data_IF_844801162267
#
_entry.id   IF_844801162267
#
_cell.length_a   1.000
_cell.length_b   1.000
_cell.length_c   1.000
_cell.angle_alpha   90.00
_cell.angle_beta   90.00
_cell.angle_gamma   90.00
#
_symmetry.space_group_name_H-M   'P 1'
#
loop_
_entity.id
_entity.type
_entity.pdbx_description
1 polymer ?
#
# COMPACT_ATOMS: atom_id res chain seq x y z
N UNK A 1 -14.79 -30.71 -11.79
CA UNK A 1 -13.15 -29.95 -11.38
C UNK A 1 -13.94 -29.03 -10.94
N UNK A 2 -14.58 -27.80 -11.97
CA UNK A 2 -14.96 -26.21 -11.79
C UNK A 2 -16.24 -26.13 -10.85
N UNK A 3 -16.91 -27.02 -11.55
CA UNK A 3 -17.86 -27.12 -10.26
C UNK A 3 -17.72 -27.43 -9.02
N UNK A 4 -17.03 -28.66 -8.77
CA UNK A 4 -16.01 -28.79 -7.62
C UNK A 4 -15.84 -27.79 -7.04
N UNK A 5 -15.02 -26.75 -7.52
CA UNK A 5 -13.98 -25.17 -6.99
C UNK A 5 -15.30 -24.41 -6.66
N UNK A 6 -16.80 -24.20 -7.66
CA UNK A 6 -17.18 -23.40 -6.86
C UNK A 6 -18.49 -23.97 -6.13
N UNK A 7 -18.62 -25.33 -5.89
CA UNK A 7 -18.91 -25.80 -4.88
C UNK A 7 -18.58 -25.76 -3.50
N UNK A 8 -17.37 -25.11 -3.80
CA UNK A 8 -16.22 -24.43 -2.19
C UNK A 8 -16.45 -23.13 -2.21
N UNK A 9 -16.66 -22.49 -3.29
CA UNK A 9 -16.56 -21.34 -2.66
C UNK A 9 -18.11 -20.83 -2.23
N UNK A 10 -19.50 -21.69 -2.51
CA UNK A 10 -20.28 -21.69 -2.54
C UNK A 10 -20.67 -21.81 -0.71
N UNK A 11 -19.72 -22.91 -0.58
CA UNK A 11 -19.53 -23.48 0.74
C UNK A 11 -18.97 -22.97 2.04
N UNK A 12 -17.64 -21.70 1.35
CA UNK A 12 -17.04 -20.93 2.03
C UNK A 12 -15.77 -21.41 2.13
N UNK A 13 -15.74 -22.37 1.45
CA UNK A 13 -14.00 -23.45 1.76
C UNK A 13 -13.30 -23.31 1.00
N UNK A 14 -12.74 -21.88 1.00
CA UNK A 14 -11.34 -21.03 0.17
C UNK A 14 -10.06 -21.57 0.41
N UNK A 15 -9.87 -22.50 1.38
CA UNK A 15 -8.83 -23.19 1.60
C UNK A 15 -8.87 -24.03 0.49
N UNK A 16 -9.91 -25.44 0.52
CA UNK A 16 -10.59 -26.42 -0.18
C UNK A 16 -10.23 -26.28 -1.89
N UNK A 17 -11.16 -24.91 -2.00
CA UNK A 17 -11.14 -24.74 -3.70
C UNK A 17 -9.60 -23.64 -3.67
N UNK A 18 -8.67 -23.42 -3.21
CA UNK A 18 -7.43 -22.95 -3.36
C UNK A 18 -6.35 -24.39 -3.56
N UNK A 19 -7.16 -25.84 -3.04
CA UNK A 19 -6.63 -27.01 -3.71
C UNK A 19 -6.89 -27.35 -4.90
N UNK A 20 -7.59 -26.70 -5.39
CA UNK A 20 -8.16 -27.25 -6.79
C UNK A 20 -7.84 -26.32 -8.14
N UNK A 21 -6.77 -25.37 -7.42
CA UNK A 21 -5.81 -24.39 -8.36
C UNK A 21 -4.84 -25.01 -9.12
N UNK A 22 -4.31 -24.50 -10.00
CA UNK A 22 -3.27 -25.12 -10.94
C UNK A 22 -1.65 -24.71 -10.43
N UNK A 23 -2.07 -23.12 -10.25
CA UNK A 23 -1.03 -22.37 -9.09
C UNK A 23 -1.93 -21.45 -8.18
N UNK A 24 -1.71 -22.16 -6.81
CA UNK A 24 -2.13 -20.80 -6.06
C UNK A 24 -1.45 -20.02 -5.35
N UNK A 25 -0.11 -20.04 -6.05
CA UNK A 25 0.78 -19.26 -5.30
C UNK A 25 0.67 -17.50 -6.28
N UNK A 26 -0.49 -17.45 -6.87
CA UNK A 26 -0.79 -16.07 -8.09
C UNK A 26 -2.07 -15.95 -7.08
N UNK A 27 -2.24 -16.44 -6.11
CA UNK A 27 -3.11 -15.73 -4.97
C UNK A 27 -2.36 -15.23 -3.64
N UNK A 28 -2.91 -14.89 -3.05
CA UNK A 28 -2.13 -14.63 -1.99
C UNK A 28 -2.51 -15.36 -0.92
N UNK A 29 -1.53 -15.80 -0.18
CA UNK A 29 -2.44 -16.81 0.65
C UNK A 29 -3.09 -16.61 1.41
N UNK A 30 -3.07 -14.98 1.99
CA UNK A 30 -4.14 -14.63 2.65
C UNK A 30 -5.73 -14.14 1.96
N UNK A 31 -5.80 -14.90 0.74
CA UNK A 31 -6.99 -15.00 0.06
C UNK A 31 -7.33 -16.37 -0.15
N UNK A 32 -6.77 -17.08 0.79
CA UNK A 32 -7.19 -18.63 0.80
C UNK A 32 -7.00 -19.17 1.86
N UNK A 33 -7.50 -17.88 3.09
CA UNK A 33 -8.21 -18.63 4.39
C UNK A 33 -9.65 -18.35 4.40
N UNK A 34 -10.27 -19.15 4.89
CA UNK A 34 -11.58 -19.30 5.08
C UNK A 34 -12.30 -18.60 5.97
N UNK A 35 -11.47 -17.51 7.42
CA UNK A 35 -12.14 -16.51 7.50
C UNK A 35 -12.00 -14.97 6.78
N UNK A 36 -11.01 -14.92 5.96
CA UNK A 36 -10.73 -13.94 5.19
C UNK A 36 -11.95 -14.42 4.64
N UNK A 37 -12.11 -15.08 3.34
CA UNK A 37 -12.97 -15.16 2.59
C UNK A 37 -14.42 -14.73 3.14
N UNK A 38 -14.87 -15.59 4.43
CA UNK A 38 -16.47 -15.45 4.88
C UNK A 38 -16.17 -13.72 5.75
N UNK A 39 -15.69 -13.08 4.91
CA UNK A 39 -16.09 -11.49 5.01
C UNK A 39 -16.41 -10.60 3.50
N UNK A 40 -16.55 -11.82 2.68
CA UNK A 40 -16.50 -11.29 1.13
C UNK A 40 -18.09 -11.63 1.26
N UNK A 41 -18.56 -11.00 -0.04
CA UNK A 41 -20.08 -11.05 -0.65
C UNK A 41 -19.71 -12.33 -1.70
N UNK A 42 -19.81 -13.13 -0.92
CA UNK A 42 -19.88 -14.99 -1.61
C UNK A 42 -20.52 -15.28 -2.98
N UNK A 43 -20.15 -16.12 -3.71
CA UNK A 43 -20.90 -17.23 -4.67
C UNK A 43 -21.85 -17.88 -3.78
N UNK A 44 -23.36 -17.68 -4.07
CA UNK A 44 -24.63 -18.36 -3.33
C UNK A 44 -25.15 -19.94 -4.49
N UNK A 45 -25.05 -19.77 -5.90
CA UNK A 45 -25.40 -20.35 -6.80
C UNK A 45 -23.97 -20.32 -7.43
N UNK A 46 -23.72 -21.31 -8.74
CA UNK A 46 -22.78 -21.07 -9.72
C UNK A 46 -23.76 -22.59 -10.39
N UNK A 47 -23.28 -22.41 -12.00
CA UNK A 47 -23.19 -23.36 -13.01
C UNK A 47 -22.87 -23.20 -13.92
N UNK A 48 -22.15 -24.45 -14.36
CA UNK A 48 -21.51 -24.60 -15.99
C UNK A 48 -22.29 -24.54 -16.82
N UNK A 49 -21.98 -23.63 -18.02
CA UNK A 49 -23.33 -23.63 -19.03
C UNK A 49 -22.42 -23.85 -20.19
N UNK A 50 -21.34 -23.90 -20.58
CA UNK A 50 -20.44 -24.29 -21.37
C UNK A 50 -19.46 -24.75 -21.66
N UNK A 51 -18.68 -25.63 -22.15
CA UNK A 51 -17.13 -25.81 -21.98
C UNK A 51 -17.06 -25.82 -23.49
N UNK A 52 -15.91 -25.56 -23.49
CA UNK A 52 -14.77 -25.11 -24.78
C UNK A 52 -13.61 -25.39 -25.06
N UNK A 53 -13.21 -26.52 -25.85
CA UNK A 53 -12.06 -27.67 -26.31
C UNK A 53 -12.22 -28.53 -25.50
N UNK A 54 -10.96 -29.07 -25.87
CA UNK A 54 -10.77 -30.46 -25.58
C UNK A 54 -9.41 -30.97 -25.43
N UNK A 55 -8.84 -31.39 -24.67
CA UNK A 55 -7.46 -31.77 -23.94
C UNK A 55 -6.86 -31.09 -22.70
N UNK A 56 -5.97 -31.28 -22.60
CA UNK A 56 -4.70 -30.58 -21.46
C UNK A 56 -5.66 -29.45 -21.52
N UNK A 57 -5.76 -27.95 -21.89
CA UNK A 57 -6.64 -27.17 -21.87
C UNK A 57 -8.14 -27.24 -22.04
N UNK A 58 -8.49 -26.15 -21.38
CA UNK A 58 -10.22 -26.09 -21.67
C UNK A 58 -10.63 -24.71 -21.35
N UNK A 59 -11.48 -24.29 -21.80
CA UNK A 59 -12.07 -23.37 -21.15
C UNK A 59 -13.88 -23.45 -20.90
N UNK A 60 -14.18 -23.22 -19.41
CA UNK A 60 -15.30 -23.26 -18.82
C UNK A 60 -15.90 -22.19 -19.01
N UNK A 61 -17.46 -22.14 -19.46
CA UNK A 61 -18.20 -20.75 -18.78
C UNK A 61 -19.14 -21.15 -17.60
N UNK A 62 -18.78 -20.28 -16.88
CA UNK A 62 -19.62 -20.26 -15.72
C UNK A 62 -21.07 -18.99 -15.12
N UNK A 63 -21.99 -19.35 -15.27
CA UNK A 63 -23.09 -18.32 -14.76
C UNK A 63 -22.94 -18.52 -12.81
N UNK A 64 -22.80 -17.63 -12.25
CA UNK A 64 -23.20 -17.18 -10.64
C UNK A 64 -23.54 -16.45 -10.06
N UNK A 65 -24.26 -16.57 -9.30
CA UNK A 65 -24.88 -15.46 -8.32
C UNK A 65 -24.45 -15.07 -6.77
N UNK A 66 -23.69 -13.99 -6.57
CA UNK A 66 -23.26 -13.32 -5.11
C UNK A 66 -24.40 -13.42 -4.02
N UNK A 67 -24.17 -13.77 -2.53
CA UNK A 67 -25.13 -13.09 -1.86
C UNK A 67 -26.03 -12.09 -2.16
N UNK A 68 -27.14 -11.72 -1.33
CA UNK A 68 -27.43 -10.56 -1.69
C UNK A 68 -27.94 -9.53 -3.02
N UNK A 69 -27.04 -10.09 -3.93
CA UNK A 69 -27.27 -9.94 -5.64
C UNK A 69 -28.11 -9.76 -6.02
N UNK A 70 -29.04 -9.52 -7.10
CA UNK A 70 -29.94 -9.74 -8.10
C UNK A 70 -29.32 -10.67 -9.10
N UNK A 71 -27.88 -9.53 -9.96
CA UNK A 71 -27.50 -9.72 -11.11
C UNK A 71 -26.45 -11.34 -11.38
N UNK A 72 -26.85 -11.75 -12.10
CA UNK A 72 -26.34 -13.17 -12.53
C UNK A 72 -24.75 -12.76 -13.27
N UNK A 73 -23.43 -13.42 -12.80
CA UNK A 73 -22.50 -12.85 -12.74
C UNK A 73 -22.03 -14.18 -14.31
N UNK A 74 -21.20 -13.63 -15.18
CA UNK A 74 -20.67 -14.67 -15.88
C UNK A 74 -18.99 -14.82 -16.10
N UNK A 75 -18.68 -16.03 -15.64
CA UNK A 75 -17.01 -15.88 -15.65
C UNK A 75 -16.47 -17.04 -16.61
N UNK A 76 -15.58 -17.37 -17.36
CA UNK A 76 -14.97 -17.84 -17.97
C UNK A 76 -13.57 -18.24 -17.26
N UNK A 77 -14.00 -19.44 -16.95
CA UNK A 77 -12.30 -20.42 -16.29
C UNK A 77 -11.40 -21.21 -16.89
N UNK A 78 -10.20 -21.05 -17.05
CA UNK A 78 -9.04 -21.58 -17.69
C UNK A 78 -9.04 -22.94 -16.80
N UNK A 79 -8.85 -24.66 -17.43
CA UNK A 79 -8.59 -25.42 -16.83
C UNK A 79 -7.68 -26.02 -17.47
N UNK A 80 -6.28 -26.38 -16.74
CA UNK A 80 -5.08 -27.23 -17.45
C UNK A 80 -4.97 -28.67 -16.65
N UNK A 81 -3.52 -29.22 -16.85
CA UNK A 81 -3.63 -30.63 -16.40
C UNK A 81 -2.21 -30.65 -15.51
N UNK A 82 -2.13 -30.57 -14.41
CA UNK A 82 -1.10 -30.33 -13.72
C UNK A 82 -0.99 -32.39 -13.01
N UNK A 83 0.08 -32.37 -13.29
CA UNK A 83 -0.04 -34.41 -12.90
C UNK A 83 -0.73 -35.20 -13.70
N UNK A 84 -1.26 -34.87 -14.75
CA UNK A 84 -2.36 -36.00 -15.10
C UNK A 84 -4.12 -35.96 -14.28
N UNK A 85 -4.32 -34.80 -13.63
CA UNK A 85 -5.34 -34.33 -12.74
C UNK A 85 -5.31 -32.67 -13.51
N UNK A 86 -7.02 -32.79 -14.07
CA UNK A 86 -6.95 -31.10 -14.02
C UNK A 86 -7.39 -30.31 -13.20
N UNK A 87 -6.97 -29.35 -13.39
CA UNK A 87 -7.04 -28.13 -12.56
C UNK A 87 -7.56 -26.50 -12.95
N UNK A 88 -8.02 -25.79 -12.22
CA UNK A 88 -8.60 -24.55 -12.45
C UNK A 88 -7.46 -24.03 -12.70
N UNK A 89 -7.39 -23.51 -13.79
CA UNK A 89 -6.40 -22.44 -14.28
C UNK A 89 -6.69 -21.26 -14.29
N UNK A 90 -6.38 -20.25 -13.39
CA UNK A 90 -6.79 -18.55 -12.91
C UNK A 90 -7.15 -17.85 -13.98
N UNK A 91 -8.54 -17.33 -13.99
CA UNK A 91 -8.70 -15.86 -15.21
C UNK A 91 -7.60 -15.03 -15.02
N UNK A 92 -6.40 -15.13 -16.27
CA UNK A 92 -5.11 -14.13 -15.82
C UNK A 92 -5.48 -12.99 -16.33
N UNK A 93 -6.67 -12.03 -16.67
CA UNK A 93 -6.88 -11.13 -17.17
C UNK A 93 -7.49 -9.78 -15.81
N UNK A 94 -8.26 -10.82 -15.13
CA UNK A 94 -9.19 -9.91 -13.83
C UNK A 94 -8.24 -10.22 -12.59
N UNK A 95 -7.36 -9.83 -12.30
CA UNK A 95 -6.82 -8.87 -10.65
C UNK A 95 -6.42 -7.64 -10.99
N UNK A 96 -6.34 -6.82 -9.84
CA UNK A 96 -6.38 -5.35 -9.73
C UNK A 96 -5.13 -5.16 -9.62
N UNK A 97 -4.29 -4.51 -10.42
CA UNK A 97 -3.14 -4.09 -10.80
C UNK A 97 -3.07 -2.83 -9.90
N UNK A 98 -2.25 -2.64 -8.82
CA UNK A 98 -2.11 -1.48 -7.95
C UNK A 98 -0.29 -0.76 -8.10
N UNK A 99 -0.21 0.49 -8.57
CA UNK A 99 0.99 0.90 -8.98
C UNK A 99 1.45 1.86 -7.42
N UNK A 100 2.48 2.02 -6.73
CA UNK A 100 2.61 2.19 -5.82
C UNK A 100 4.12 3.31 -5.99
N UNK A 101 4.16 4.53 -5.20
CA UNK A 101 5.41 5.06 -5.51
C UNK A 101 6.45 4.93 -4.89
N UNK A 102 6.81 3.66 -4.75
CA UNK A 102 7.84 2.92 -3.82
C UNK A 102 7.28 3.29 -2.49
N UNK A 103 6.73 3.52 -1.81
CA UNK A 103 5.89 3.83 -0.85
C UNK A 103 5.44 2.41 -0.06
N UNK A 104 6.08 1.77 1.28
CA UNK A 104 5.26 0.94 2.10
C UNK A 104 3.92 1.15 2.09
N UNK A 105 2.57 0.41 1.32
CA UNK A 105 1.24 0.00 1.22
C UNK A 105 0.79 -0.94 1.29
N UNK A 106 0.30 -1.34 2.64
CA UNK A 106 -0.69 -2.95 2.67
C UNK A 106 -2.07 -2.69 2.21
N UNK A 107 -2.99 -3.55 2.06
CA UNK A 107 -4.08 -3.83 1.34
C UNK A 107 -4.48 -4.55 2.97
N UNK A 108 -5.62 -4.12 3.52
CA UNK A 108 -6.23 -5.03 4.53
C UNK A 108 -7.85 -5.45 4.11
N UNK A 109 -8.24 -6.74 3.94
CA UNK A 109 -9.47 -7.25 3.72
C UNK A 109 -10.27 -6.71 5.23
N UNK A 110 -11.08 -6.13 5.19
CA UNK A 110 -12.25 -5.60 6.83
C UNK A 110 -11.99 -7.14 8.00
N UNK A 111 -11.21 -6.92 9.12
CA UNK A 111 -11.46 -7.48 10.38
C UNK A 111 -10.18 -8.56 9.78
N UNK A 112 -9.69 -9.15 8.69
CA UNK A 112 -9.49 -10.91 8.74
C UNK A 112 -8.11 -10.65 8.48
N UNK A 113 -7.48 -9.69 7.78
CA UNK A 113 -5.71 -10.10 7.24
C UNK A 113 -5.21 -8.30 6.44
N UNK A 114 -4.10 -8.58 6.43
CA UNK A 114 -3.23 -8.01 5.58
C UNK A 114 -2.72 -8.35 4.38
N UNK A 115 -2.50 -7.97 3.41
CA UNK A 115 -2.25 -8.14 1.97
C UNK A 115 -1.27 -7.33 1.94
N UNK A 116 0.01 -7.73 1.81
CA UNK A 116 1.58 -7.43 1.38
C UNK A 116 1.70 -6.98 0.34
N UNK A 117 1.79 -5.76 -0.71
CA UNK A 117 1.75 -5.53 -2.27
C UNK A 117 3.03 -5.44 -2.31
N UNK A 118 3.73 -5.63 -1.68
CA UNK A 118 5.24 -5.83 -1.45
C UNK A 118 5.68 -7.03 -3.02
N UNK A 119 4.81 -7.60 -3.49
CA UNK A 119 4.98 -8.37 -4.67
C UNK A 119 4.35 -7.23 -5.94
N UNK A 120 4.90 -7.52 -7.22
CA UNK A 120 4.93 -6.72 -8.11
C UNK A 120 3.83 -7.35 -9.27
N UNK A 121 2.87 -8.22 -8.47
CA UNK A 121 1.77 -9.14 -9.20
C UNK A 121 0.58 -7.63 -8.62
N UNK A 122 -0.71 -8.17 -9.94
CA UNK A 122 -2.00 -7.61 -9.87
C UNK A 122 -2.67 -8.37 -8.24
N UNK A 123 -2.95 -7.79 -7.53
CA UNK A 123 -4.14 -8.35 -6.46
C UNK A 123 -4.92 -9.20 -7.28
N UNK A 124 -5.41 -10.62 -6.70
CA UNK A 124 -6.12 -11.86 -7.03
C UNK A 124 -6.76 -12.15 -5.63
N UNK A 125 -8.35 -12.27 -5.38
CA UNK A 125 -8.52 -12.78 -4.53
C UNK A 125 -9.43 -13.52 -5.31
N UNK A 126 -10.39 -14.58 -4.70
CA UNK A 126 -11.73 -15.86 -4.83
C UNK A 126 -12.53 -14.79 -5.87
N UNK A 127 -13.87 -15.61 -6.56
CA UNK A 127 -14.85 -14.85 -6.95
C UNK A 127 -15.50 -13.99 -5.44
N UNK A 128 -15.92 -12.77 -5.52
CA UNK A 128 -16.85 -12.38 -4.77
C UNK A 128 -16.40 -11.07 -4.70
N UNK A 129 -17.48 -9.87 -4.07
CA UNK A 129 -17.42 -8.89 -3.50
C UNK A 129 -16.76 -8.08 -2.06
N UNK A 130 -15.83 -7.84 -2.26
CA UNK A 130 -14.59 -7.30 -1.13
C UNK A 130 -14.78 -6.11 -0.93
N UNK A 131 -14.67 -5.80 0.73
CA UNK A 131 -14.19 -3.90 1.14
C UNK A 131 -12.83 -3.85 1.61
N UNK A 132 -12.11 -3.09 1.27
CA UNK A 132 -10.90 -3.24 0.87
C UNK A 132 -10.14 -1.83 1.61
N UNK A 133 -9.35 -1.71 2.59
CA UNK A 133 -8.81 -0.35 3.14
C UNK A 133 -7.44 -0.60 2.60
N UNK A 134 -6.62 0.46 2.24
CA UNK A 134 -5.37 0.69 2.57
C UNK A 134 -4.64 1.35 3.35
N UNK A 135 -3.86 0.97 3.94
CA UNK A 135 -2.79 1.23 4.63
C UNK A 135 -1.32 1.07 5.35
N UNK A 136 -1.15 2.10 5.81
CA UNK A 136 0.23 2.09 5.82
C UNK A 136 0.77 0.87 6.73
N UNK A 137 1.84 0.94 6.72
CA UNK A 137 2.82 -0.05 7.96
C UNK A 137 2.70 0.65 9.38
N UNK A 138 2.35 -0.16 10.65
CA UNK A 138 2.43 0.87 11.94
C UNK A 138 1.47 2.00 11.82
N UNK A 139 0.64 1.98 11.11
CA UNK A 139 -0.08 2.97 10.93
C UNK A 139 0.28 4.75 10.84
N UNK A 140 1.60 4.36 10.07
CA UNK A 140 2.35 5.72 9.75
C UNK A 140 1.48 6.48 8.53
N UNK A 141 1.11 5.68 7.69
CA UNK A 141 0.62 6.14 6.18
C UNK A 141 -0.55 6.00 5.94
N UNK A 142 -1.42 6.75 5.46
CA UNK A 142 -2.51 7.17 4.88
C UNK A 142 -2.75 7.07 3.05
N UNK A 143 -3.66 6.79 2.86
CA UNK A 143 -4.05 7.21 1.45
C UNK A 143 -5.03 8.39 1.36
N UNK A 144 -5.58 8.82 2.36
CA UNK A 144 -6.75 10.21 2.80
C UNK A 144 -5.62 11.02 2.32
N UNK A 145 -5.67 12.25 1.61
CA UNK A 145 -5.04 13.68 0.91
C UNK A 145 -4.92 14.18 2.33
N UNK A 146 -5.50 14.50 2.79
CA UNK A 146 -5.59 15.06 4.29
C UNK A 146 -5.30 14.45 5.34
N UNK A 147 -4.25 13.49 5.30
CA UNK A 147 -3.80 12.44 6.44
C UNK A 147 -4.65 11.96 7.20
N UNK A 148 -6.06 11.54 7.13
CA UNK A 148 -7.06 11.15 8.69
C UNK A 148 -7.19 9.50 7.76
N UNK A 149 -7.65 8.79 8.27
CA UNK A 149 -8.35 7.52 8.26
C UNK A 149 -8.84 7.23 6.63
N UNK A 150 -8.23 5.94 6.19
CA UNK A 150 -8.37 5.92 4.83
C UNK A 150 -10.16 5.03 4.83
N UNK A 151 -10.59 5.31 3.44
CA UNK A 151 -12.10 5.04 3.51
C UNK A 151 -12.22 3.36 2.82
N UNK A 152 -13.03 2.96 3.28
CA UNK A 152 -12.54 1.19 2.95
C UNK A 152 -13.70 1.46 1.20
N UNK A 153 -12.97 0.65 0.47
CA UNK A 153 -13.54 0.90 -0.77
C UNK A 153 -14.02 -0.29 -1.51
N UNK A 154 -15.17 -0.62 -1.91
CA UNK A 154 -15.59 -1.74 -2.34
C UNK A 154 -14.92 -2.27 -3.89
N UNK A 155 -14.75 -3.91 -4.11
CA UNK A 155 -14.23 -3.98 -4.99
C UNK A 155 -14.77 -5.64 -5.44
N UNK A 156 -15.45 -6.30 -6.39
CA UNK A 156 -15.56 -6.91 -7.57
C UNK A 156 -14.76 -8.12 -7.51
N UNK A 157 -14.49 -9.09 -7.44
CA UNK A 157 -13.44 -9.96 -7.89
C UNK A 157 -14.16 -11.07 -8.67
N UNK A 158 -13.51 -11.62 -10.30
CA UNK A 158 -12.42 -11.33 -10.79
C UNK A 158 -12.49 -9.72 -11.12
N UNK A 159 -11.75 -8.76 -11.40
CA UNK A 159 -11.91 -7.44 -11.52
C UNK A 159 -12.53 -7.05 -13.00
N UNK A 160 -13.40 -6.17 -12.89
CA UNK A 160 -13.97 -5.26 -13.81
C UNK A 160 -13.32 -3.88 -13.63
N UNK A 161 -12.18 -3.63 -14.28
CA UNK A 161 -11.64 -2.44 -14.01
C UNK A 161 -12.91 -1.07 -14.11
N UNK A 162 -14.12 -1.30 -15.35
CA UNK A 162 -14.41 -0.32 -15.47
C UNK A 162 -15.85 0.12 -14.40
N UNK A 163 -15.74 -0.97 -13.25
CA UNK A 163 -16.41 -1.02 -12.38
C UNK A 163 -16.02 -0.38 -10.82
N UNK A 164 -14.41 0.34 -11.16
CA UNK A 164 -14.21 0.03 -9.69
C UNK A 164 -14.21 1.77 -9.37
N UNK A 165 -14.86 2.06 -8.03
CA UNK A 165 -14.90 3.25 -7.66
C UNK A 165 -13.40 3.55 -6.89
N UNK A 166 -12.63 4.21 -7.13
CA UNK A 166 -11.16 4.12 -6.23
C UNK A 166 -11.67 5.27 -5.05
N UNK A 167 -10.80 5.03 -3.95
CA UNK A 167 -10.95 5.74 -2.36
C UNK A 167 -10.66 7.16 -3.09
N UNK A 168 -10.30 8.34 -1.91
CA UNK A 168 -10.22 9.59 -2.00
C UNK A 168 -8.40 9.03 -1.59
N UNK A 169 -7.71 9.88 -2.68
CA UNK A 169 -6.16 10.05 -2.89
C UNK A 169 -5.70 8.42 -3.53
N UNK A 170 -6.52 7.81 -4.14
CA UNK A 170 -6.12 7.24 -5.58
C UNK A 170 -6.99 7.19 -6.43
N UNK A 171 -6.48 6.62 -7.61
CA UNK A 171 -7.26 6.70 -8.92
C UNK A 171 -6.58 6.04 -9.83
N UNK A 172 -7.84 5.67 -10.64
CA UNK A 172 -7.87 4.62 -11.60
C UNK A 172 -7.16 5.01 -12.79
N UNK A 173 -5.85 4.72 -13.35
CA UNK A 173 -5.52 5.10 -14.62
C UNK A 173 -4.93 3.84 -15.71
N UNK A 174 -5.23 4.12 -17.26
CA UNK A 174 -4.89 2.73 -17.60
C UNK A 174 -5.51 1.42 -16.89
N UNK A 175 -6.59 0.84 -16.53
CA UNK A 175 -6.90 0.05 -15.56
C UNK A 175 -6.02 -0.49 -14.42
N UNK A 176 -5.12 0.39 -13.69
CA UNK A 176 -4.27 0.26 -12.87
C UNK A 176 -5.12 1.24 -11.80
N UNK A 177 -4.84 1.00 -10.55
CA UNK A 177 -5.27 1.72 -9.10
C UNK A 177 -3.71 2.27 -9.08
N UNK A 178 -3.44 3.83 -9.03
CA UNK A 178 -2.45 4.18 -8.59
C UNK A 178 -3.24 5.28 -7.14
N UNK A 179 -2.21 4.66 -6.03
CA UNK A 179 -2.25 5.04 -4.72
C UNK A 179 -1.33 6.32 -4.69
N UNK A 180 -1.51 7.43 -4.11
CA UNK A 180 -0.67 8.92 -3.48
C UNK A 180 -0.91 8.42 -2.07
N UNK A 181 0.44 7.55 -1.05
CA UNK A 181 0.10 8.14 -0.01
C UNK A 181 0.79 8.75 0.33
N UNK A 182 -0.03 8.99 2.15
CA UNK A 182 1.26 10.44 2.87
C UNK A 182 1.06 9.83 4.15
N UNK A 183 1.82 10.46 4.97
CA UNK A 183 1.52 11.02 6.44
C UNK A 183 0.35 10.93 7.05
N UNK A 184 0.02 9.96 7.64
CA UNK A 184 -1.23 10.29 8.66
C UNK A 184 -0.37 11.42 9.56
N UNK A 185 -2.04 12.62 9.44
CA UNK A 185 -1.79 13.84 10.41
C UNK A 185 -0.95 14.23 11.83
N UNK A 186 -1.47 13.22 12.04
CA UNK A 186 -0.96 13.44 13.63
C UNK A 186 0.48 12.62 13.78
N UNK A 187 1.18 11.78 12.76
CA UNK A 187 2.24 11.07 12.53
C UNK A 187 3.31 12.01 12.19
N UNK A 188 2.78 13.12 10.89
CA UNK A 188 3.46 14.11 10.43
C UNK A 188 3.87 15.14 11.67
N UNK A 189 2.65 15.80 12.04
CA UNK A 189 3.14 16.51 13.45
C UNK A 189 3.78 16.28 14.47
N UNK A 190 4.34 14.94 14.41
CA UNK A 190 4.84 14.27 15.65
C UNK A 190 5.95 14.19 15.21
N UNK A 191 6.27 13.91 13.96
CA UNK A 191 7.82 13.40 13.42
C UNK A 191 7.86 15.30 12.80
N UNK A 192 7.62 16.12 12.19
CA UNK A 192 8.29 17.73 12.81
C UNK A 192 8.53 18.15 13.66
N UNK A 193 7.82 17.96 14.69
CA UNK A 193 8.17 18.15 16.36
C UNK A 193 9.39 17.73 17.10
N UNK A 194 9.48 16.86 16.45
CA UNK A 194 11.07 15.36 16.94
C UNK A 194 12.46 16.08 15.89
N UNK A 195 11.63 16.64 14.56
CA UNK A 195 12.89 17.64 13.39
C UNK A 195 13.09 18.44 13.93
N UNK A 196 12.19 19.45 14.62
CA UNK A 196 12.74 20.73 15.14
C UNK A 196 13.48 20.82 16.17
N UNK A 197 12.83 19.99 17.43
CA UNK A 197 13.75 19.50 18.67
C UNK A 197 15.10 18.98 18.36
N UNK A 198 15.25 17.97 17.30
CA UNK A 198 16.68 18.00 16.95
C UNK A 198 17.55 18.87 16.53
N UNK A 199 17.09 19.77 15.41
CA UNK A 199 17.46 21.32 14.52
C UNK A 199 17.97 22.05 15.76
N UNK A 200 16.69 22.05 17.00
CA UNK A 200 16.83 23.45 17.55
C UNK A 200 18.42 22.41 18.56
N UNK A 201 18.61 21.35 19.25
CA UNK A 201 19.95 20.87 20.17
C UNK A 201 21.48 20.96 19.27
N UNK A 202 20.31 20.83 17.41
CA UNK A 202 22.15 20.74 16.83
C UNK A 202 22.75 22.27 16.64
N UNK A 203 21.36 23.02 16.94
CA UNK A 203 22.06 24.39 16.05
C UNK A 203 22.59 25.19 17.87
N UNK A 204 22.07 24.68 19.27
CA UNK A 204 22.52 24.73 20.66
C UNK A 204 24.04 23.76 20.63
N UNK A 205 24.72 22.81 20.20
CA UNK A 205 26.00 21.89 20.31
C UNK A 205 26.44 23.30 19.21
N UNK A 206 26.10 24.00 18.27
CA UNK A 206 26.71 25.12 17.23
C UNK A 206 26.87 24.55 16.13
N UNK A 207 26.33 23.64 15.28
CA UNK A 207 26.01 22.95 14.01
C UNK A 207 27.39 21.81 14.46
N UNK A 208 27.68 21.06 15.41
CA UNK A 208 28.48 20.10 15.43
C UNK A 208 28.36 19.12 16.22
N UNK A 209 28.60 18.24 16.32
CA UNK A 209 28.84 16.74 17.08
C UNK A 209 28.07 15.95 16.75
N UNK A 210 27.63 14.80 17.43
CA UNK A 210 26.40 13.81 17.45
C UNK A 210 25.51 14.05 17.56
N UNK A 211 24.91 15.62 18.01
CA UNK A 211 23.30 15.87 17.76
C UNK A 211 22.74 16.95 16.80
N UNK A 212 23.68 16.86 15.72
CA UNK A 212 23.48 17.04 14.43
C UNK A 212 23.58 15.98 13.26
N UNK A 213 22.37 15.93 12.58
CA UNK A 213 22.20 15.16 11.11
C UNK A 213 23.78 15.18 10.51
N UNK A 214 24.21 14.06 9.28
CA UNK A 214 25.78 14.41 9.06
C UNK A 214 25.27 15.24 8.12
N UNK A 215 24.06 15.39 7.32
CA UNK A 215 23.69 16.49 6.38
C UNK A 215 23.92 17.82 6.41
N UNK A 216 23.53 18.09 7.87
CA UNK A 216 24.29 19.37 8.60
C UNK A 216 25.14 19.63 8.97
N UNK A 217 25.83 18.98 9.78
CA UNK A 217 27.43 18.90 9.76
C UNK A 217 28.56 18.69 8.76
N UNK A 218 27.93 18.02 7.57
CA UNK A 218 29.25 17.77 6.43
C UNK A 218 28.84 19.34 5.61
N UNK A 219 27.83 20.40 5.24
CA UNK A 219 27.53 21.27 4.43
C UNK A 219 27.09 22.26 4.80
N UNK A 220 26.60 22.93 6.20
CA UNK A 220 26.12 24.20 6.41
C UNK A 220 27.25 25.17 6.55
N UNK A 221 27.28 26.69 6.06
CA UNK A 221 28.11 27.37 6.28
C UNK A 221 29.55 26.62 5.97
N UNK A 222 30.40 25.99 5.72
CA UNK A 222 31.12 25.38 5.41
C UNK A 222 32.01 26.30 4.54
N UNK A 223 33.03 27.02 4.99
CA UNK A 223 33.68 27.86 4.16
C UNK A 223 33.42 29.45 3.48
N UNK A 224 32.41 29.52 4.43
CA UNK A 224 31.52 30.87 4.56
C UNK A 224 32.24 31.89 6.33
N UNK A 225 33.48 32.35 5.80
CA UNK A 225 33.92 33.00 7.17
C UNK A 225 33.43 34.40 7.65
N UNK A 226 33.20 33.91 9.03
CA UNK A 226 32.28 35.20 9.99
C UNK A 226 30.98 34.78 10.21
N UNK A 227 30.39 34.03 9.76
CA UNK A 227 29.00 33.58 9.78
C UNK A 227 29.06 33.61 11.64
N UNK A 228 27.82 34.22 11.98
CA UNK A 228 27.67 33.74 13.41
C UNK A 228 26.43 32.58 13.27
N UNK A 229 27.29 31.25 13.56
CA UNK A 229 26.18 30.41 13.72
C UNK A 229 25.65 30.19 15.02
N UNK A 230 25.87 31.11 16.29
CA UNK A 230 24.65 31.13 17.16
C UNK A 230 23.29 31.63 16.77
N UNK A 231 22.97 32.91 15.87
CA UNK A 231 22.00 32.96 14.99
C UNK A 231 21.51 32.41 14.36
N UNK A 232 21.65 31.05 14.11
CA UNK A 232 21.18 30.75 13.29
C UNK A 232 19.31 30.24 13.56
N UNK A 233 18.77 30.11 12.68
CA UNK A 233 17.28 30.06 12.71
C UNK A 233 16.99 28.84 11.50
N UNK A 234 16.42 28.24 12.01
CA UNK A 234 15.44 27.14 10.77
C UNK A 234 14.32 27.30 10.56
N UNK A 235 13.76 27.60 8.96
CA UNK A 235 12.40 27.40 8.72
C UNK A 235 12.03 26.24 7.50
N UNK A 236 10.82 25.41 8.22
CA UNK A 236 10.53 24.70 7.04
C UNK A 236 9.68 25.29 5.96
N UNK A 237 10.09 25.04 4.27
CA UNK A 237 9.99 25.30 3.83
C UNK A 237 8.31 25.07 2.90
N UNK A 238 8.01 23.43 2.91
CA UNK A 238 7.24 23.10 2.75
C UNK A 238 6.92 21.78 3.79
N UNK A 239 5.50 20.82 3.71
CA UNK A 239 5.63 19.88 4.45
C UNK A 239 5.88 18.80 4.81
N UNK A 240 6.13 17.67 5.71
CA UNK A 240 6.60 16.56 4.75
C UNK A 240 5.57 15.48 4.08
N UNK A 241 7.19 15.27 3.04
CA UNK A 241 6.46 14.60 2.05
C UNK A 241 7.56 13.27 2.46
N UNK A 242 6.82 11.90 1.58
CA UNK A 242 7.02 10.62 1.57
C UNK A 242 8.27 10.18 0.36
N UNK A 243 8.95 9.56 0.90
CA UNK A 243 10.07 8.99 0.11
C UNK A 243 10.02 7.80 0.12
N UNK A 244 10.08 7.56 -1.71
CA UNK A 244 10.38 6.25 -2.02
C UNK A 244 11.40 5.09 -1.11
N UNK A 245 11.04 3.75 -0.64
CA UNK A 245 11.75 3.45 -0.34
C UNK A 245 11.36 2.11 0.46
N UNK A 246 12.10 1.26 0.95
CA UNK A 246 11.42 0.17 1.53
C UNK A 246 10.85 -0.16 3.12
N UNK A 247 10.95 1.00 3.19
CA UNK A 247 10.66 1.34 4.80
C UNK A 247 9.83 2.87 4.93
N UNK A 248 8.78 3.35 5.87
CA UNK A 248 8.11 4.94 5.76
C UNK A 248 9.30 5.72 5.94
N UNK A 249 9.59 7.24 5.06
CA UNK A 249 10.65 8.14 5.48
C UNK A 249 9.86 8.85 4.76
N UNK A 250 10.73 10.09 5.45
CA UNK A 250 9.79 11.27 5.36
C UNK A 250 11.41 12.43 5.01
N UNK A 251 10.81 13.69 4.12
CA UNK A 251 11.19 14.76 3.62
C UNK A 251 10.72 15.82 3.67
N UNK A 252 11.75 16.38 4.18
CA UNK A 252 10.91 18.16 3.89
C UNK A 252 12.60 18.97 3.67
N UNK A 253 12.35 20.21 2.98
CA UNK A 253 13.27 21.30 2.50
C UNK A 253 13.29 22.14 3.89
N UNK A 254 14.62 22.08 4.81
CA UNK A 254 14.71 23.31 5.86
C UNK A 254 15.30 24.47 5.31
N UNK A 255 14.95 26.02 5.29
CA UNK A 255 15.58 26.91 5.17
C UNK A 255 16.74 27.28 6.27
N UNK A 256 17.86 27.17 7.02
CA UNK A 256 18.54 27.55 7.59
C UNK A 256 19.18 28.99 7.16
N UNK A 257 18.56 30.21 8.35
CA UNK A 257 19.55 31.96 7.95
C UNK A 257 20.22 31.83 9.05
N UNK A 258 21.33 32.26 9.04
CA UNK A 258 22.34 33.15 9.94
C UNK A 258 23.01 34.22 9.53
N UNK A 259 22.87 34.80 10.65
CA UNK A 259 23.83 36.13 10.57
C UNK A 259 25.16 36.21 10.19
N UNK A 260 25.40 36.90 8.48
CA UNK A 260 26.51 37.05 8.49
C UNK A 260 26.83 38.99 7.88
N UNK A 261 28.31 38.95 8.06
CA UNK A 261 29.06 40.19 7.58
C UNK A 261 28.25 40.98 6.22
N UNK A 262 28.22 40.05 5.43
CA UNK A 262 27.47 40.75 4.41
C UNK A 262 25.83 40.27 4.26
N UNK A 263 25.30 40.42 5.33
CA UNK A 263 23.57 40.25 4.91
C UNK A 263 23.13 38.78 5.61
N UNK A 264 22.59 38.40 5.61
CA UNK A 264 22.05 36.94 6.14
C UNK A 264 22.25 35.82 5.30
N UNK A 265 23.28 34.92 5.68
CA UNK A 265 22.99 33.96 4.70
C UNK A 265 21.87 32.85 4.90
N UNK A 266 21.75 32.06 4.09
CA UNK A 266 20.44 31.22 4.03
C UNK A 266 21.04 30.66 3.38
N UNK A 267 20.68 28.92 3.86
CA UNK A 267 21.19 27.82 2.56
C UNK A 267 19.80 26.91 2.85
N UNK A 268 19.26 26.61 2.19
CA UNK A 268 18.29 25.16 2.02
C UNK A 268 18.87 23.94 2.23
N UNK A 269 18.52 22.78 3.00
CA UNK A 269 18.78 21.35 2.90
C UNK A 269 17.67 20.70 3.18
N UNK A 270 17.74 19.40 2.67
CA UNK A 270 16.89 18.90 2.60
C UNK A 270 17.15 17.75 4.15
N UNK A 271 16.49 17.35 4.70
CA UNK A 271 16.45 16.76 5.64
C UNK A 271 15.50 15.40 5.77
N UNK A 272 15.91 14.24 5.68
CA UNK A 272 15.50 13.21 4.90
C UNK A 272 15.67 12.15 6.26
N UNK A 273 14.95 11.40 6.49
CA UNK A 273 14.69 10.01 7.80
C UNK A 273 14.03 9.00 7.42
N UNK A 274 14.09 8.02 7.95
CA UNK A 274 12.60 6.95 8.45
C UNK A 274 12.03 7.39 9.34
N UNK A 275 10.84 7.05 9.38
CA UNK A 275 9.83 7.49 10.40
C UNK A 275 9.12 5.81 10.63
N UNK A 276 9.42 5.55 12.13
CA UNK A 276 8.40 4.44 12.77
C UNK A 276 8.27 4.45 13.91
N UNK A 277 7.11 3.86 14.41
CA UNK A 277 6.82 3.70 15.82
C UNK A 277 7.52 3.00 16.23
N UNK A 278 7.82 3.23 17.76
CA UNK A 278 8.34 2.64 18.79
C UNK A 278 7.99 1.77 19.51
N UNK A 279 7.98 0.61 20.22
CA UNK A 279 7.35 -0.31 21.37
C UNK A 279 6.23 0.46 22.09
N UNK A 280 5.99 1.67 22.52
CA UNK A 280 5.10 2.43 23.19
C UNK A 280 4.31 3.13 22.14
N UNK A 281 4.65 3.02 20.85
CA UNK A 281 3.98 3.91 19.91
C UNK A 281 4.21 4.89 19.64
N UNK A 282 5.07 5.91 20.47
CA UNK A 282 5.53 7.02 20.03
C UNK A 282 6.25 6.90 18.42
N UNK A 283 6.08 8.76 17.98
CA UNK A 283 6.62 8.27 16.80
C UNK A 283 8.40 8.61 16.94
N UNK A 284 9.40 8.07 15.70
CA UNK A 284 10.77 8.22 15.97
C UNK A 284 10.80 8.63 14.75
N UNK A 285 12.09 9.46 14.56
CA UNK A 285 12.55 10.15 13.75
C UNK A 285 13.79 9.93 13.40
N UNK A 286 14.27 9.44 11.95
CA UNK A 286 16.11 9.48 12.65
C UNK A 286 16.37 9.96 11.20
N UNK A 287 17.21 11.14 11.58
CA UNK A 287 17.65 11.79 10.37
C UNK A 287 19.07 11.40 10.00
N UNK A 288 19.05 11.32 8.52
CA UNK A 288 20.26 10.83 7.78
C UNK A 288 21.26 12.11 7.75
#
# INVERSE_FOLDING_TARGET
MVTTFFDRLVDGDATGAGELLSDPSVLSPVALDDAVYAEAVRPVEARVTSVTGSGPESSVDVEYRLDGEEETRTLVVGTETVGGEPRVALWSDHGLPVVRPGVPVEIVVEGSGAFDLATSGPLRLLPGIYDLELAGPQDLTTIDPDGGDSEPFTVEFPVDPDAIQPPPGAELRSQMLHVDPVLRAEVATEAEARIDELLASCTAAGLTGDACPQSVTDGIFRGYAGVDVASAVWAQAEPLSLVAGEEVRASAPYTESARWPQGPLEVTVRVEGPVRRDPSGAVVVELD
#
